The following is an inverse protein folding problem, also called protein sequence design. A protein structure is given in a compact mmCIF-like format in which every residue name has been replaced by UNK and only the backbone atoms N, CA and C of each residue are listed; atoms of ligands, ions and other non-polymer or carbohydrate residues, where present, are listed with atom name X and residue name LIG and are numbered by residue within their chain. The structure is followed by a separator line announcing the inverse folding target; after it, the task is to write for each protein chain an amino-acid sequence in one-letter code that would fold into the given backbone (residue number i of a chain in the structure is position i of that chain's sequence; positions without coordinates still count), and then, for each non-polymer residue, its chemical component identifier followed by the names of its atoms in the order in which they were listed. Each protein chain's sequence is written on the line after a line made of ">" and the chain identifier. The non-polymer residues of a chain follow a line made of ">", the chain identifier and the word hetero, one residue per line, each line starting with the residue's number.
data_IF_153331417454
#
_entry.id   IF_153331417454
#
_cell.length_a   1.000
_cell.length_b   1.000
_cell.length_c   1.000
_cell.angle_alpha   90.00
_cell.angle_beta   90.00
_cell.angle_gamma   90.00
#
_symmetry.space_group_name_H-M   'P 1'
#
loop_
_entity.id
_entity.type
_entity.pdbx_description
1 polymer ?
#
# COMPACT_ATOMS: atom_id res chain seq x y z
N UNK A 1 -32.16 32.48 37.96
CA UNK A 1 -31.54 33.63 37.83
C UNK A 1 -30.48 34.12 37.57
N UNK A 2 -30.03 34.67 36.65
CA UNK A 2 -30.86 35.47 35.50
C UNK A 2 -30.16 34.83 33.83
N UNK A 3 -30.84 34.75 32.83
CA UNK A 3 -30.41 34.81 31.68
C UNK A 3 -30.32 36.05 31.13
N UNK A 4 -29.65 36.10 29.77
CA UNK A 4 -29.90 36.84 28.61
C UNK A 4 -28.76 38.54 28.89
N UNK A 5 -27.58 39.04 27.80
CA UNK A 5 -27.78 38.87 26.60
C UNK A 5 -26.95 39.64 25.99
N UNK A 6 -26.17 39.95 25.07
CA UNK A 6 -25.90 40.63 23.90
C UNK A 6 -25.17 40.41 22.83
N UNK A 7 -25.81 39.80 22.24
CA UNK A 7 -25.16 39.90 20.27
C UNK A 7 -25.53 41.20 20.12
N UNK A 8 -24.30 42.21 19.48
CA UNK A 8 -24.76 43.18 18.71
C UNK A 8 -23.42 44.18 18.62
N UNK A 9 -22.96 44.19 16.94
CA UNK A 9 -22.50 45.39 16.33
C UNK A 9 -20.73 45.04 16.02
N UNK A 10 -20.52 45.69 15.31
CA UNK A 10 -20.85 46.09 14.05
C UNK A 10 -19.65 46.02 12.96
N UNK A 11 -20.25 45.49 11.76
CA UNK A 11 -19.02 45.64 10.94
C UNK A 11 -19.03 47.23 10.33
N UNK A 12 -18.39 47.72 10.04
CA UNK A 12 -17.62 48.99 9.51
C UNK A 12 -16.92 48.93 8.75
N UNK A 13 -17.55 48.89 7.49
CA UNK A 13 -16.28 48.91 6.15
C UNK A 13 -15.76 50.80 6.19
N UNK A 14 -14.47 50.99 6.08
CA UNK A 14 -13.96 52.46 5.47
C UNK A 14 -13.02 51.92 4.33
N UNK A 15 -13.53 52.15 3.24
CA UNK A 15 -12.54 52.20 2.17
C UNK A 15 -12.14 53.20 1.91
N UNK A 16 -10.73 53.34 1.18
CA UNK A 16 -9.43 54.17 0.56
C UNK A 16 -8.38 54.55 0.77
N UNK A 17 -8.22 54.20 -0.79
CA UNK A 17 -7.47 54.12 -1.79
C UNK A 17 -5.55 54.51 -1.58
N UNK A 18 -5.22 53.62 -1.95
CA UNK A 18 -3.96 53.20 -3.17
C UNK A 18 -2.52 53.58 -2.54
N UNK A 19 -1.68 52.86 -3.70
CA UNK A 19 -0.42 52.52 -3.36
C UNK A 19 1.10 52.85 -2.48
N UNK A 20 0.93 51.23 -2.75
CA UNK A 20 2.27 51.08 -2.96
C UNK A 20 2.49 49.32 -2.67
N UNK A 21 3.18 48.77 -3.35
CA UNK A 21 3.95 47.42 -2.88
C UNK A 21 4.77 47.76 -2.62
N UNK A 22 5.34 47.12 -1.36
CA UNK A 22 6.96 46.70 -0.93
C UNK A 22 6.75 45.14 -0.99
N UNK A 23 7.80 44.83 -1.67
CA UNK A 23 9.00 43.69 -1.48
C UNK A 23 8.56 42.77 -1.03
N UNK A 24 8.52 41.72 -1.79
CA UNK A 24 8.40 40.11 -1.73
C UNK A 24 9.24 39.72 -0.35
N UNK A 25 10.38 40.56 0.17
CA UNK A 25 11.08 40.49 1.23
C UNK A 25 11.38 39.53 2.69
N UNK A 26 10.06 40.64 3.27
CA UNK A 26 9.46 40.15 4.53
C UNK A 26 8.62 39.24 5.12
N UNK A 27 8.08 38.55 4.14
CA UNK A 27 6.88 37.62 4.50
C UNK A 27 7.63 35.90 5.16
N UNK A 28 9.02 35.78 4.04
CA UNK A 28 9.55 34.94 5.11
C UNK A 28 9.53 34.55 6.83
N UNK A 29 10.31 35.39 7.26
CA UNK A 29 10.18 35.04 8.55
C UNK A 29 8.84 35.27 9.65
N UNK A 30 7.41 35.91 8.86
CA UNK A 30 6.49 35.77 9.73
C UNK A 30 5.86 34.49 10.01
N UNK A 31 6.17 33.22 8.91
CA UNK A 31 5.71 32.30 8.43
C UNK A 31 6.26 30.90 9.35
N UNK A 32 7.61 31.34 9.76
CA UNK A 32 8.71 30.50 10.58
C UNK A 32 8.12 30.72 12.07
N UNK A 33 7.54 31.94 12.46
CA UNK A 33 7.01 31.77 13.68
C UNK A 33 6.06 31.54 13.92
N UNK A 34 4.99 31.19 13.16
CA UNK A 34 3.64 31.21 13.17
C UNK A 34 3.99 29.61 13.44
N UNK A 35 4.37 28.86 12.44
CA UNK A 35 4.90 27.35 12.86
C UNK A 35 5.11 26.71 14.27
N UNK A 36 6.11 27.69 15.08
CA UNK A 36 6.94 27.44 16.00
C UNK A 36 5.59 27.76 17.25
N UNK A 37 4.37 28.58 17.13
CA UNK A 37 3.77 28.39 17.90
C UNK A 37 2.93 27.82 18.19
N UNK A 38 2.39 27.20 16.37
CA UNK A 38 1.59 26.42 16.67
C UNK A 38 2.36 24.73 17.24
N UNK A 39 3.28 24.03 17.20
CA UNK A 39 4.32 23.21 17.51
C UNK A 39 4.16 23.15 19.41
N UNK A 40 4.69 24.53 19.89
CA UNK A 40 4.15 25.12 20.94
C UNK A 40 2.87 24.67 21.87
N UNK A 41 1.80 25.12 21.42
CA UNK A 41 0.38 25.01 21.86
C UNK A 41 0.01 23.25 21.59
N UNK A 42 0.40 23.01 20.61
CA UNK A 42 0.22 21.13 20.26
C UNK A 42 1.08 20.25 21.40
N UNK A 43 2.22 21.07 21.62
CA UNK A 43 3.35 20.33 22.95
C UNK A 43 2.45 20.26 24.23
N UNK A 44 1.79 21.58 24.16
CA UNK A 44 1.31 21.94 25.53
C UNK A 44 -0.16 21.21 25.79
N UNK A 45 -0.80 21.14 24.73
CA UNK A 45 -2.17 20.46 24.57
C UNK A 45 -1.86 18.24 24.76
N UNK A 46 -0.60 18.32 24.10
CA UNK A 46 -0.08 17.00 24.65
C UNK A 46 0.25 16.29 26.12
N UNK A 47 0.83 17.85 26.73
CA UNK A 47 1.21 17.64 28.16
C UNK A 47 0.19 17.80 29.28
N UNK A 48 -0.99 18.29 28.83
CA UNK A 48 -2.29 18.39 29.62
C UNK A 48 -3.45 17.22 29.26
N UNK A 49 -2.58 16.50 28.80
CA UNK A 49 -3.38 14.91 28.37
C UNK A 49 -3.10 14.22 29.96
N UNK A 50 -3.90 13.87 30.92
CA UNK A 50 -3.56 13.11 31.49
C UNK A 50 -3.69 11.25 31.30
N UNK A 51 -2.20 11.02 31.81
CA UNK A 51 -1.88 9.75 31.01
C UNK A 51 -3.48 8.78 31.19
N UNK A 52 -3.96 7.93 30.77
CA UNK A 52 -4.82 6.68 30.61
C UNK A 52 -4.23 6.18 31.71
N UNK A 53 -4.99 6.26 33.30
CA UNK A 53 -4.82 5.44 34.38
C UNK A 53 -4.02 4.07 33.84
N UNK A 54 -3.20 3.70 34.09
CA UNK A 54 -2.33 2.32 33.95
C UNK A 54 -3.10 1.14 34.37
N UNK A 55 -3.65 0.44 33.03
CA UNK A 55 -4.50 -0.92 33.45
C UNK A 55 -2.89 -1.00 33.25
N UNK A 56 -2.65 -2.22 34.77
CA UNK A 56 -1.38 -2.94 34.88
C UNK A 56 -1.58 -4.04 33.86
N UNK A 57 -1.04 -4.33 32.55
CA UNK A 57 -1.06 -4.79 31.90
C UNK A 57 0.55 -5.53 32.16
N UNK A 58 0.68 -6.49 32.03
CA UNK A 58 1.90 -7.09 32.40
C UNK A 58 3.17 -7.14 31.43
N UNK A 59 4.41 -5.94 32.38
CA UNK A 59 5.60 -5.08 31.83
C UNK A 59 6.44 -6.70 31.14
N UNK A 60 5.94 -7.22 30.81
CA UNK A 60 6.94 -8.16 29.88
C UNK A 60 6.95 -8.01 28.34
N UNK A 61 6.70 -7.49 27.98
CA UNK A 61 7.10 -7.37 26.32
C UNK A 61 8.35 -6.13 26.35
N UNK A 62 9.19 -6.47 26.88
CA UNK A 62 10.89 -5.93 26.57
C UNK A 62 10.47 -5.83 25.15
N UNK A 63 10.34 -4.73 24.39
CA UNK A 63 10.68 -5.35 22.74
C UNK A 63 12.33 -5.87 22.53
N UNK A 64 11.74 -7.11 22.19
CA UNK A 64 13.13 -7.89 22.37
C UNK A 64 14.30 -7.44 21.20
N UNK A 65 15.22 -7.41 21.91
CA UNK A 65 16.63 -6.56 21.11
C UNK A 65 16.42 -7.60 19.54
N UNK A 66 16.54 -7.20 18.22
CA UNK A 66 17.18 -7.94 17.08
C UNK A 66 18.36 -9.35 17.34
N UNK A 67 19.14 -8.90 18.16
CA UNK A 67 19.65 -10.07 18.65
C UNK A 67 19.04 -11.02 19.78
N UNK A 68 18.34 -10.87 20.43
CA UNK A 68 17.34 -11.99 21.32
C UNK A 68 17.10 -12.45 20.26
N UNK A 69 15.81 -11.97 19.56
CA UNK A 69 15.02 -12.26 18.22
C UNK A 69 15.57 -13.23 17.24
N UNK A 70 17.09 -13.26 17.08
CA UNK A 70 17.92 -13.71 15.80
C UNK A 70 18.37 -15.13 17.01
N UNK A 71 18.94 -14.94 18.11
CA UNK A 71 19.00 -15.93 19.26
C UNK A 71 18.11 -16.90 19.19
N UNK A 72 16.81 -16.20 19.83
CA UNK A 72 15.57 -17.03 20.05
C UNK A 72 15.01 -17.94 18.94
N UNK A 73 15.01 -17.50 17.33
CA UNK A 73 15.13 -18.06 16.14
C UNK A 73 15.85 -19.52 16.07
N UNK A 74 17.29 -18.89 16.02
CA UNK A 74 18.84 -20.18 16.55
C UNK A 74 18.23 -21.56 17.35
N UNK A 75 18.30 -21.05 18.58
CA UNK A 75 18.15 -21.71 19.47
C UNK A 75 16.83 -23.01 19.06
N UNK A 76 15.38 -22.26 18.16
CA UNK A 76 14.08 -22.90 18.25
C UNK A 76 14.90 -23.86 16.69
N UNK A 77 15.49 -23.36 16.00
CA UNK A 77 15.79 -23.97 14.79
C UNK A 77 16.82 -25.10 15.32
N UNK A 78 17.73 -25.14 16.31
CA UNK A 78 18.61 -26.62 16.64
C UNK A 78 18.17 -27.59 17.01
N UNK A 79 16.14 -27.77 17.62
CA UNK A 79 14.96 -28.51 18.21
C UNK A 79 14.19 -28.54 17.15
N UNK A 80 14.47 -28.15 15.75
CA UNK A 80 13.04 -28.39 14.65
C UNK A 80 13.21 -29.17 13.93
N UNK A 81 12.25 -30.34 13.90
CA UNK A 81 12.34 -31.33 12.98
C UNK A 81 11.46 -31.18 11.50
N UNK A 82 12.12 -31.24 9.98
CA UNK A 82 11.38 -30.38 9.11
C UNK A 82 10.14 -30.64 8.79
N UNK A 83 9.55 -31.38 9.41
CA UNK A 83 8.01 -31.28 9.37
C UNK A 83 7.52 -29.80 10.42
N UNK A 84 7.95 -29.84 11.21
CA UNK A 84 7.73 -28.47 11.97
C UNK A 84 8.20 -27.27 11.53
N UNK A 85 9.06 -27.16 10.91
CA UNK A 85 10.12 -26.07 10.32
C UNK A 85 8.60 -25.80 9.10
N UNK A 86 8.16 -26.54 8.27
CA UNK A 86 7.24 -26.81 6.97
C UNK A 86 6.02 -25.94 7.76
N UNK A 87 5.50 -26.94 8.72
CA UNK A 87 3.94 -26.19 9.41
C UNK A 87 4.31 -24.83 10.30
N UNK A 88 5.31 -24.47 10.97
CA UNK A 88 5.66 -23.12 11.34
C UNK A 88 6.03 -22.19 9.96
N UNK A 89 6.28 -22.31 8.64
CA UNK A 89 6.59 -21.51 7.57
C UNK A 89 5.09 -21.63 6.71
N UNK A 90 4.21 -22.43 6.79
CA UNK A 90 2.63 -22.17 6.21
C UNK A 90 2.15 -21.70 7.13
N UNK A 91 2.09 -21.96 8.41
CA UNK A 91 1.19 -20.72 9.37
C UNK A 91 1.72 -19.24 8.98
N UNK A 92 2.91 -19.28 9.47
CA UNK A 92 3.19 -17.78 8.96
C UNK A 92 3.10 -17.50 7.56
N UNK A 93 3.28 -17.92 6.40
CA UNK A 93 2.77 -17.31 5.28
C UNK A 93 1.34 -16.94 5.15
N UNK A 94 0.65 -17.60 5.64
CA UNK A 94 -1.39 -17.78 5.61
C UNK A 94 -1.73 -16.95 6.42
N UNK A 95 -0.73 -16.63 7.96
CA UNK A 95 -0.90 -15.18 8.86
C UNK A 95 -0.75 -14.06 8.21
N UNK A 96 0.69 -14.01 6.92
CA UNK A 96 0.93 -13.06 6.43
C UNK A 96 -0.45 -12.47 5.77
N UNK A 97 -1.68 -13.47 4.91
CA UNK A 97 -2.41 -13.55 4.04
C UNK A 97 -3.79 -12.63 4.34
N UNK A 98 -4.22 -11.59 3.64
CA UNK A 98 -5.27 -10.99 3.53
C UNK A 98 -6.65 -12.36 2.80
N UNK A 99 -7.91 -12.26 3.45
CA UNK A 99 -8.58 -12.84 2.71
C UNK A 99 -8.96 -12.81 1.35
N UNK A 100 -9.00 -11.72 0.87
CA UNK A 100 -9.01 -11.28 -0.68
C UNK A 100 -7.97 -12.03 -1.46
N UNK A 101 -6.36 -12.25 -0.90
CA UNK A 101 -5.61 -12.92 -1.67
C UNK A 101 -5.71 -14.30 -1.25
N UNK A 102 -6.04 -14.72 0.25
CA UNK A 102 -6.72 -16.43 -0.43
C UNK A 102 -7.44 -16.90 -0.69
N UNK A 103 -8.38 -15.86 -0.98
CA UNK A 103 -9.46 -15.89 -2.41
C UNK A 103 -8.30 -16.28 -3.96
N UNK A 104 -8.24 -15.18 -4.14
CA UNK A 104 -6.47 -15.29 -5.24
C UNK A 104 -5.50 -16.62 -5.51
N UNK A 105 -5.76 -16.99 -4.58
CA UNK A 105 -4.52 -18.17 -4.12
C UNK A 105 -5.67 -19.43 -4.18
N UNK A 106 -6.83 -19.70 -4.01
CA UNK A 106 -7.72 -20.35 -4.10
C UNK A 106 -8.08 -20.78 -5.83
N UNK A 107 -8.21 -19.70 -6.41
CA UNK A 107 -8.62 -19.23 -7.93
C UNK A 107 -7.03 -19.92 -8.29
N UNK A 108 -6.20 -20.20 -8.39
CA UNK A 108 -5.27 -20.18 -9.24
C UNK A 108 -4.45 -21.52 -8.96
N UNK A 109 -5.11 -22.40 -7.36
CA UNK A 109 -4.62 -23.58 -6.91
C UNK A 109 -4.79 -24.87 -7.94
N UNK A 110 -6.03 -24.79 -9.20
CA UNK A 110 -6.15 -25.77 -10.13
C UNK A 110 -5.03 -25.59 -11.35
N UNK A 111 -4.21 -24.59 -11.22
CA UNK A 111 -3.17 -24.66 -12.36
C UNK A 111 -3.74 -23.49 -13.49
N UNK A 112 -4.71 -22.76 -13.34
CA UNK A 112 -5.29 -21.54 -13.97
C UNK A 112 -4.35 -20.66 -14.16
N UNK A 113 -4.24 -19.98 -15.24
CA UNK A 113 -3.40 -18.84 -15.63
C UNK A 113 -4.37 -17.56 -15.95
N UNK A 114 -3.97 -16.52 -15.42
CA UNK A 114 -4.40 -15.42 -15.57
C UNK A 114 -3.74 -14.01 -16.50
N UNK A 115 -4.11 -13.40 -17.15
CA UNK A 115 -3.76 -12.25 -18.14
C UNK A 115 -2.83 -11.12 -16.82
N UNK A 116 -1.49 -10.89 -16.73
CA UNK A 116 -1.24 -9.61 -16.32
C UNK A 116 -0.50 -8.56 -17.39
N UNK A 117 -1.01 -7.29 -16.92
CA UNK A 117 -0.33 -5.86 -17.71
C UNK A 117 0.40 -5.30 -16.54
N UNK A 118 1.44 -4.35 -17.53
CA UNK A 118 2.31 -4.16 -16.99
C UNK A 118 2.59 -2.37 -18.11
N UNK A 119 2.23 -1.11 -17.33
CA UNK A 119 2.22 -0.18 -17.84
C UNK A 119 3.47 0.70 -17.72
N UNK A 120 4.93 0.30 -18.31
CA UNK A 120 6.28 1.01 -18.53
C UNK A 120 6.02 2.11 -18.85
N UNK A 121 6.51 3.42 -18.29
CA UNK A 121 7.22 4.70 -18.83
C UNK A 121 7.65 4.27 -20.15
N UNK A 122 7.16 5.34 -20.89
CA UNK A 122 9.24 5.66 -22.04
C UNK A 122 9.81 6.00 -21.11
N UNK A 123 11.09 5.27 -21.63
CA UNK A 123 12.17 5.17 -20.48
C UNK A 123 13.31 6.20 -21.43
N UNK A 124 14.14 6.97 -21.34
CA UNK A 124 15.50 7.59 -22.02
C UNK A 124 16.91 6.69 -21.86
N UNK A 125 17.01 5.80 -20.50
CA UNK A 125 18.19 4.63 -20.59
C UNK A 125 17.87 3.91 -19.51
N UNK A 126 18.42 2.80 -19.68
CA UNK A 126 18.76 1.29 -18.24
C UNK A 126 17.42 0.54 -17.72
N UNK A 127 16.34 1.24 -17.20
CA UNK A 127 15.53 0.86 -16.51
C UNK A 127 14.08 1.18 -17.19
N UNK A 128 13.33 0.25 -16.71
CA UNK A 128 11.65 0.76 -17.49
C UNK A 128 11.19 1.17 -16.10
N UNK A 129 10.72 2.24 -15.90
CA UNK A 129 9.93 2.59 -14.72
C UNK A 129 8.64 2.14 -14.76
N UNK A 130 7.94 1.74 -14.32
CA UNK A 130 6.65 1.49 -14.89
C UNK A 130 5.57 2.32 -13.76
N UNK A 131 4.67 2.92 -14.32
CA UNK A 131 3.16 3.75 -13.47
C UNK A 131 2.22 2.68 -13.12
N UNK A 132 2.11 1.31 -13.93
CA UNK A 132 1.52 0.22 -13.13
C UNK A 132 2.15 -1.04 -13.52
N UNK A 133 1.91 -1.63 -12.40
CA UNK A 133 2.39 -3.45 -12.52
C UNK A 133 0.98 -4.09 -11.91
N UNK A 134 1.13 -5.29 -12.26
CA UNK A 134 0.28 -6.69 -12.02
C UNK A 134 -0.93 -6.31 -11.92
N UNK A 135 -1.58 -5.84 -12.80
CA UNK A 135 -3.00 -5.49 -13.03
C UNK A 135 -3.12 -6.94 -14.08
N UNK A 136 -4.27 -7.41 -13.53
CA UNK A 136 -5.47 -8.58 -13.97
C UNK A 136 -6.74 -8.49 -13.55
N UNK A 137 -7.33 -9.50 -14.41
CA UNK A 137 -8.50 -10.31 -13.98
C UNK A 137 -8.29 -11.06 -12.95
N UNK A 138 -7.83 -11.65 -12.38
CA UNK A 138 -7.62 -12.65 -11.44
C UNK A 138 -8.34 -12.10 -10.52
N UNK A 139 -8.64 -10.82 -9.79
CA UNK A 139 -8.66 -10.24 -8.46
C UNK A 139 -10.62 -10.62 -8.78
N UNK A 140 -11.09 -10.35 -10.10
CA UNK A 140 -12.14 -10.51 -10.11
C UNK A 140 -13.23 -11.57 -10.60
N UNK A 141 -12.31 -12.50 -10.93
CA UNK A 141 -12.13 -14.07 -11.41
C UNK A 141 -12.56 -14.70 -9.90
N UNK A 142 -11.30 -14.69 -8.90
CA UNK A 142 -11.36 -14.93 -8.01
C UNK A 142 -12.52 -14.70 -6.84
N UNK A 143 -13.00 -13.36 -7.30
CA UNK A 143 -14.24 -12.69 -6.63
C UNK A 143 -13.95 -12.04 -5.10
N UNK A 144 -12.94 -11.34 -5.22
CA UNK A 144 -12.32 -10.62 -4.22
C UNK A 144 -13.15 -9.46 -3.98
N UNK A 145 -13.07 -8.90 -2.79
CA UNK A 145 -14.40 -7.84 -2.22
C UNK A 145 -13.26 -6.45 -2.69
N UNK A 146 -12.38 -6.09 -3.11
CA UNK A 146 -11.75 -4.83 -3.97
C UNK A 146 -11.03 -5.11 -5.06
N UNK A 147 -11.87 -5.40 -6.08
CA UNK A 147 -10.91 -5.72 -7.48
C UNK A 147 -9.77 -4.75 -8.01
N UNK A 148 -10.29 -3.23 -7.62
CA UNK A 148 -9.33 -1.98 -7.52
C UNK A 148 -7.99 -2.38 -7.19
N UNK A 149 -7.27 -3.65 -5.94
CA UNK A 149 -6.33 -3.42 -5.24
C UNK A 149 -5.64 -4.96 -5.74
N UNK A 150 -6.71 -5.64 -6.91
CA UNK A 150 -5.59 -6.74 -7.23
C UNK A 150 -3.97 -6.45 -7.95
N UNK A 151 -3.42 -5.17 -8.33
CA UNK A 151 -2.06 -4.76 -8.76
C UNK A 151 -1.49 -5.18 -6.88
N UNK A 152 -2.29 -4.32 -5.91
CA UNK A 152 -1.21 -4.47 -4.69
C UNK A 152 -1.07 -6.09 -4.34
N UNK A 153 -2.92 -6.79 -4.05
CA UNK A 153 -2.93 -8.16 -3.68
C UNK A 153 -1.71 -9.21 -4.56
N UNK A 154 -1.45 -9.03 -5.71
CA UNK A 154 -0.36 -9.38 -6.76
C UNK A 154 0.84 -9.44 -6.35
N UNK A 155 1.09 -8.11 -5.93
CA UNK A 155 2.64 -7.45 -5.56
C UNK A 155 2.83 -8.07 -4.36
N UNK A 156 2.03 -8.55 -3.61
CA UNK A 156 2.19 -9.12 -2.05
C UNK A 156 2.61 -10.54 -2.16
N UNK A 157 1.84 -11.36 -2.71
CA UNK A 157 2.03 -12.58 -3.17
C UNK A 157 3.01 -12.90 -3.81
N UNK A 158 3.57 -11.78 -4.55
CA UNK A 158 5.03 -11.81 -5.88
C UNK A 158 5.98 -11.89 -4.83
N UNK A 159 5.88 -11.14 -3.40
CA UNK A 159 6.76 -11.08 -2.69
C UNK A 159 7.03 -12.11 -1.40
N UNK A 160 6.11 -12.96 -0.61
CA UNK A 160 5.46 -13.88 -0.23
C UNK A 160 5.94 -15.15 -0.74
N UNK A 161 6.52 -15.24 -2.55
CA UNK A 161 6.71 -16.16 -3.65
C UNK A 161 5.59 -17.17 -3.42
N UNK A 162 4.33 -16.40 -3.61
CA UNK A 162 3.17 -17.43 -3.51
C UNK A 162 2.93 -17.94 -5.09
N UNK A 163 3.32 -16.37 -5.74
CA UNK A 163 2.79 -16.37 -7.53
C UNK A 163 4.00 -16.19 -8.02
N UNK A 164 3.90 -16.27 -9.29
CA UNK A 164 5.01 -16.45 -10.67
C UNK A 164 4.46 -15.67 -11.51
N UNK A 165 5.51 -14.64 -11.98
CA UNK A 165 4.80 -14.02 -13.10
C UNK A 165 5.50 -14.76 -14.44
N UNK A 166 4.81 -15.29 -15.34
CA UNK A 166 5.33 -15.74 -16.25
C UNK A 166 5.14 -14.90 -18.09
N UNK A 167 5.83 -15.49 -19.28
CA UNK A 167 5.47 -14.57 -20.32
C UNK A 167 3.96 -14.21 -20.89
N UNK A 168 3.98 -13.57 -21.64
CA UNK A 168 3.07 -13.61 -22.64
C UNK A 168 2.20 -14.87 -22.58
N UNK A 169 0.91 -15.13 -22.93
CA UNK A 169 0.40 -16.82 -23.68
C UNK A 169 -0.63 -16.23 -24.61
N UNK A 170 -0.19 -16.08 -25.85
CA UNK A 170 -1.20 -16.01 -27.14
C UNK A 170 -2.93 -16.23 -27.08
N UNK A 171 -2.46 -17.33 -26.04
CA UNK A 171 -3.74 -17.95 -25.59
C UNK A 171 -4.99 -17.54 -25.06
N UNK A 172 -4.61 -16.10 -24.23
CA UNK A 172 -5.37 -15.18 -23.91
C UNK A 172 -5.21 -14.16 -24.49
N UNK A 173 -4.98 -13.85 -25.93
CA UNK A 173 -5.16 -12.89 -26.85
C UNK A 173 -6.52 -11.68 -25.72
N UNK A 174 -7.51 -12.70 -25.82
CA UNK A 174 -8.99 -11.74 -25.43
C UNK A 174 -9.18 -11.28 -24.23
N UNK A 175 -8.69 -11.98 -23.42
CA UNK A 175 -8.69 -11.66 -21.99
C UNK A 175 -7.63 -10.26 -22.09
N UNK A 176 -6.25 -10.35 -22.09
CA UNK A 176 -5.84 -9.09 -22.50
C UNK A 176 -5.85 -7.74 -23.28
N UNK A 177 -6.85 -8.19 -24.35
CA UNK A 177 -7.84 -7.13 -24.98
C UNK A 177 -8.72 -6.28 -24.03
N UNK A 178 -9.22 -7.48 -22.99
CA UNK A 178 -10.31 -7.12 -22.09
C UNK A 178 -9.48 -6.14 -21.12
N UNK A 179 -8.69 -6.91 -20.22
CA UNK A 179 -7.81 -5.92 -19.34
C UNK A 179 -7.53 -4.54 -19.62
N UNK A 180 -7.05 -4.71 -21.24
CA UNK A 180 -7.03 -3.31 -21.75
C UNK A 180 -7.93 -2.33 -21.75
N UNK A 181 -8.96 -2.42 -21.73
CA UNK A 181 -10.00 -1.70 -21.49
C UNK A 181 -10.66 -1.28 -19.89
N UNK A 182 -9.63 -1.72 -19.18
CA UNK A 182 -10.09 -1.39 -17.42
C UNK A 182 -9.47 -0.37 -16.92
N UNK A 183 -10.41 0.35 -16.44
CA UNK A 183 -9.93 1.73 -16.24
C UNK A 183 -8.50 2.34 -15.32
N UNK A 184 -8.20 1.10 -14.27
CA UNK A 184 -6.87 1.60 -14.07
C UNK A 184 -5.77 1.08 -15.12
N UNK A 185 -6.33 0.55 -16.28
CA UNK A 185 -4.87 0.29 -17.12
C UNK A 185 -4.78 2.05 -17.99
N UNK A 186 -5.94 2.19 -18.21
CA UNK A 186 -6.45 3.40 -19.16
C UNK A 186 -5.85 4.34 -18.33
N UNK A 187 -6.06 4.54 -16.65
CA UNK A 187 -5.63 5.91 -16.25
C UNK A 187 -4.25 5.56 -16.55
N UNK A 188 -3.37 4.70 -15.94
CA UNK A 188 -1.79 4.44 -16.60
C UNK A 188 -1.53 4.64 -17.52
N UNK A 189 -1.91 4.30 -18.42
CA UNK A 189 -1.75 4.80 -19.80
C UNK A 189 -1.64 6.31 -20.45
N UNK A 190 -2.70 6.63 -19.40
CA UNK A 190 -2.43 8.18 -19.54
C UNK A 190 -1.58 8.98 -19.15
N UNK A 191 -1.43 8.78 -17.67
CA UNK A 191 -0.17 9.07 -17.11
C UNK A 191 1.09 8.83 -16.81
N UNK A 192 1.50 7.78 -17.67
CA UNK A 192 2.69 7.39 -18.09
C UNK A 192 3.03 8.31 -19.62
N UNK A 193 2.28 8.68 -19.80
CA UNK A 193 2.93 9.81 -21.41
C UNK A 193 3.82 10.21 -20.88
N UNK A 194 4.95 10.58 -21.85
CA UNK A 194 6.17 11.98 -21.36
C UNK A 194 6.17 12.11 -22.77
N UNK A 195 5.24 13.77 -23.07
CA UNK A 195 5.47 14.52 -24.42
C UNK A 195 4.80 13.47 -25.60
N UNK A 196 5.75 13.69 -26.32
CA UNK A 196 4.60 12.70 -27.82
C UNK A 196 5.23 11.39 -27.14
N UNK A 197 5.76 10.66 -26.46
CA UNK A 197 6.36 9.13 -26.48
C UNK A 197 5.31 8.43 -25.13
N UNK A 198 4.24 7.79 -25.87
CA UNK A 198 3.44 6.68 -25.32
C UNK A 198 4.07 5.52 -24.93
N UNK A 199 3.24 5.47 -23.62
CA UNK A 199 3.96 4.50 -22.85
C UNK A 199 3.82 2.85 -23.34
N UNK A 200 4.15 1.96 -23.06
CA UNK A 200 4.75 0.66 -23.32
C UNK A 200 3.50 -0.45 -22.48
N UNK A 201 3.15 -1.26 -23.12
CA UNK A 201 2.28 -2.06 -22.08
C UNK A 201 3.13 -3.38 -22.54
N UNK A 202 3.36 -4.12 -21.11
CA UNK A 202 4.32 -5.22 -20.97
C UNK A 202 2.72 -6.35 -20.93
N UNK A 203 2.39 -7.22 -21.70
CA UNK A 203 1.64 -8.72 -21.21
C UNK A 203 2.61 -9.55 -20.86
N UNK A 204 2.01 -10.00 -19.42
CA UNK A 204 2.41 -11.25 -19.05
C UNK A 204 1.41 -12.01 -18.28
N UNK A 205 1.80 -13.49 -17.41
CA UNK A 205 0.52 -13.96 -17.33
C UNK A 205 1.37 -14.38 -15.74
N UNK A 206 0.05 -14.33 -14.64
CA UNK A 206 0.38 -14.92 -13.46
C UNK A 206 -0.22 -16.27 -13.27
N UNK A 207 0.15 -17.04 -12.48
CA UNK A 207 0.18 -18.65 -11.96
C UNK A 207 0.48 -18.74 -10.26
N UNK A 208 0.42 -19.70 -9.58
CA UNK A 208 0.59 -20.20 -8.13
C UNK A 208 1.87 -20.68 -8.84
N UNK A 209 3.11 -20.32 -8.10
CA UNK A 209 4.00 -21.08 -7.72
C UNK A 209 3.94 -22.18 -6.99
N UNK A 210 5.45 -23.45 -7.20
CA UNK A 210 5.69 -24.27 -6.82
C UNK A 210 5.11 -24.38 -4.84
N UNK A 211 6.01 -23.53 -4.56
CA UNK A 211 5.22 -23.12 -2.91
C UNK A 211 3.91 -22.88 -2.52
N UNK A 212 3.63 -22.14 -3.54
CA UNK A 212 2.10 -21.51 -3.29
C UNK A 212 1.08 -23.05 -3.74
N UNK A 213 1.41 -23.87 -4.40
CA UNK A 213 0.89 -25.39 -4.75
C UNK A 213 1.24 -25.96 -3.33
N UNK A 214 2.40 -26.23 -2.81
CA UNK A 214 2.61 -26.54 -1.68
C UNK A 214 2.08 -26.41 -0.25
N UNK A 215 1.45 -25.31 0.01
CA UNK A 215 0.66 -24.60 0.99
C UNK A 215 -0.16 -24.90 0.70
N UNK A 216 -1.01 -24.38 -0.62
CA UNK A 216 -2.01 -25.08 -0.67
C UNK A 216 -2.51 -26.72 -0.61
N UNK A 217 -1.84 -27.22 -1.19
CA UNK A 217 -2.45 -28.57 -0.62
C UNK A 217 -1.83 -28.95 0.83
N UNK A 218 -1.42 -28.41 1.84
CA UNK A 218 -1.06 -28.84 3.13
C UNK A 218 -2.00 -28.03 4.07
N UNK A 219 -3.31 -27.39 3.33
CA UNK A 219 -4.15 -26.45 3.97
C UNK A 219 -5.79 -26.71 3.81
N UNK A 220 -5.76 -27.64 2.66
CA UNK A 220 -6.76 -28.34 2.30
C UNK A 220 -7.18 -29.14 2.81
#
# INVERSE_FOLDING_TARGET
>A
MDLEGLIGGGLTLLGGVAKRAPLAADVLPLLADAERAVVRVMRKHLTDLDPPAAVTADDDEQAASPNQLLRTLLDRSMYSSPDRSRDALYLDLLGSLVPDEARILAALSDGSAYPVIHVAEPGAGGASAYALKNASTVGRSAGVSLPRYTPLYLTRMLRLGLVRIGPEATSMYDEYEMLLTDSVVNIALATARRGVRAARVVRRTVRISDLGQELWEAAK
#
